data_IF_626090597837
#
_entry.id   IF_626090597837
#
_cell.length_a   1.000
_cell.length_b   1.000
_cell.length_c   1.000
_cell.angle_alpha   90.00
_cell.angle_beta   90.00
_cell.angle_gamma   90.00
#
_symmetry.space_group_name_H-M   'P 1'
#
loop_
_entity.id
_entity.type
_entity.pdbx_description
1 polymer ?
#
# COMPACT_ATOMS: atom_id res chain seq x y z
N UNK A 1 -27.97 -55.45 64.32
CA UNK A 1 -27.69 -53.71 63.98
C UNK A 1 -26.61 -54.13 62.73
N UNK A 2 -27.23 -53.51 61.72
CA UNK A 2 -26.78 -53.31 60.48
C UNK A 2 -26.39 -52.06 60.13
N UNK A 3 -24.76 -51.66 59.71
CA UNK A 3 -23.78 -50.78 59.62
C UNK A 3 -24.10 -50.69 58.01
N UNK A 4 -25.00 -49.50 57.69
CA UNK A 4 -24.83 -49.36 56.08
C UNK A 4 -23.64 -48.42 55.55
N UNK A 5 -22.63 -48.67 55.36
CA UNK A 5 -21.94 -48.13 54.84
C UNK A 5 -21.83 -47.17 53.12
N UNK A 6 -22.07 -45.93 53.10
CA UNK A 6 -22.09 -44.96 51.75
C UNK A 6 -20.88 -45.11 51.31
N UNK A 7 -21.04 -45.33 50.15
CA UNK A 7 -19.54 -45.07 49.65
C UNK A 7 -19.77 -43.46 48.68
N UNK A 8 -19.24 -42.52 48.88
CA UNK A 8 -19.14 -41.92 48.33
C UNK A 8 -18.05 -41.52 47.20
N UNK A 9 -18.84 -41.69 45.90
CA UNK A 9 -18.04 -41.36 44.63
C UNK A 9 -17.00 -39.98 44.70
N UNK A 10 -16.13 -39.84 44.19
CA UNK A 10 -15.58 -38.54 43.74
C UNK A 10 -16.00 -37.83 42.73
N UNK A 11 -16.64 -36.90 41.92
CA UNK A 11 -17.03 -36.06 40.89
C UNK A 11 -16.00 -35.56 40.82
N UNK A 12 -15.16 -36.11 39.17
CA UNK A 12 -14.01 -35.15 38.27
C UNK A 12 -14.54 -34.44 37.86
N UNK A 13 -14.21 -33.30 38.15
CA UNK A 13 -14.70 -31.81 37.12
C UNK A 13 -14.04 -31.94 36.02
N UNK A 14 -14.14 -32.15 34.81
CA UNK A 14 -13.22 -31.94 33.88
C UNK A 14 -13.37 -30.67 33.10
N UNK A 15 -12.32 -30.15 33.44
CA UNK A 15 -12.14 -28.59 33.08
C UNK A 15 -11.37 -28.82 31.96
N UNK A 16 -12.61 -28.71 30.77
CA UNK A 16 -11.84 -28.26 29.58
C UNK A 16 -11.62 -26.79 29.37
N UNK A 17 -10.02 -26.46 28.60
CA UNK A 17 -9.36 -25.36 28.47
C UNK A 17 -10.17 -24.81 27.12
N UNK A 18 -10.96 -23.89 27.32
CA UNK A 18 -11.86 -23.14 25.88
C UNK A 18 -10.39 -22.46 25.28
N UNK A 19 -10.37 -22.85 24.28
CA UNK A 19 -9.21 -22.59 23.20
C UNK A 19 -10.07 -21.26 22.75
N UNK A 20 -9.77 -19.96 23.39
CA UNK A 20 -10.12 -18.97 22.93
C UNK A 20 -9.24 -18.12 22.20
N UNK A 21 -9.61 -18.46 20.26
CA UNK A 21 -9.43 -17.69 19.33
C UNK A 21 -8.74 -16.43 19.46
N UNK A 22 -7.35 -16.32 19.07
CA UNK A 22 -6.82 -15.51 19.09
C UNK A 22 -7.73 -14.07 18.13
N UNK A 23 -7.50 -12.88 18.58
CA UNK A 23 -8.37 -11.76 17.85
C UNK A 23 -8.03 -11.62 16.23
N UNK A 24 -8.70 -12.00 15.37
CA UNK A 24 -9.21 -11.94 13.98
C UNK A 24 -7.93 -10.20 13.90
N UNK A 25 -7.11 -10.59 13.40
CA UNK A 25 -6.84 -8.78 13.57
C UNK A 25 -7.20 -8.91 12.00
N UNK A 26 -8.14 -8.11 11.97
CA UNK A 26 -8.95 -7.64 10.44
C UNK A 26 -7.98 -6.24 10.13
N UNK A 27 -7.33 -6.94 8.94
CA UNK A 27 -6.64 -6.28 8.14
C UNK A 27 -7.55 -5.29 7.10
N UNK A 28 -7.52 -3.80 7.75
CA UNK A 28 -8.35 -3.07 7.14
C UNK A 28 -8.41 -2.96 5.17
N UNK A 29 -9.59 -3.45 4.87
CA UNK A 29 -9.39 -3.67 3.50
C UNK A 29 -8.60 -2.41 2.69
N UNK A 30 -7.80 -2.31 1.63
CA UNK A 30 -7.24 -1.57 0.50
C UNK A 30 -7.87 -0.49 0.40
N UNK A 31 -7.72 0.41 -0.04
CA UNK A 31 -8.58 1.46 -0.83
C UNK A 31 -9.09 1.16 -2.43
N UNK A 32 -8.31 0.41 -2.64
CA UNK A 32 -7.73 0.48 -3.88
C UNK A 32 -8.58 -1.49 -3.72
N UNK A 33 -8.91 -1.80 -5.37
CA UNK A 33 -9.19 -2.95 -5.93
C UNK A 33 -8.16 -3.76 -6.02
N UNK A 34 -7.68 -5.35 -5.96
CA UNK A 34 -6.50 -5.76 -6.81
C UNK A 34 -6.12 -5.79 -8.27
N UNK A 35 -7.23 -4.74 -9.02
CA UNK A 35 -6.68 -4.43 -10.07
C UNK A 35 -6.07 -2.87 -10.62
N UNK A 36 -6.37 -2.56 -9.38
CA UNK A 36 -5.41 -1.23 -9.04
C UNK A 36 -4.17 -0.98 -8.84
N UNK A 37 -3.42 -2.29 -8.42
CA UNK A 37 -2.45 -2.49 -8.02
C UNK A 37 -1.60 -2.93 -8.93
N UNK A 38 -0.81 -2.83 -9.42
CA UNK A 38 0.53 -3.01 -10.84
C UNK A 38 1.65 -3.08 -9.91
N UNK A 39 2.52 -4.16 -10.18
CA UNK A 39 3.75 -5.09 -10.05
C UNK A 39 4.89 -4.55 -10.47
N UNK A 40 6.05 -4.42 -10.02
CA UNK A 40 7.03 -3.53 -10.36
C UNK A 40 7.45 -3.88 -12.01
N UNK A 41 7.29 -5.36 -12.03
CA UNK A 41 7.89 -6.01 -13.21
C UNK A 41 7.04 -5.91 -14.28
N UNK A 42 5.26 -5.75 -14.00
CA UNK A 42 4.55 -5.01 -14.95
C UNK A 42 4.84 -3.70 -15.14
N UNK A 43 4.87 -3.09 -14.72
CA UNK A 43 4.61 -1.14 -15.05
C UNK A 43 6.35 -1.68 -15.40
N UNK A 44 7.41 -1.54 -15.05
CA UNK A 44 8.61 -1.59 -15.79
C UNK A 44 8.37 -1.88 -17.39
N UNK A 45 7.98 -3.14 -17.56
CA UNK A 45 7.28 -3.86 -18.89
C UNK A 45 6.39 -3.05 -19.91
N UNK A 46 5.34 -1.96 -18.88
CA UNK A 46 4.59 -1.03 -19.69
C UNK A 46 5.82 0.01 -20.30
N UNK A 47 6.76 0.35 -19.33
CA UNK A 47 7.61 1.64 -19.49
C UNK A 47 8.32 1.20 -20.82
N UNK A 48 9.24 0.39 -20.59
CA UNK A 48 10.08 -0.41 -21.78
C UNK A 48 8.98 -0.50 -23.15
N UNK A 49 7.73 -1.03 -23.49
CA UNK A 49 7.65 -1.42 -24.31
C UNK A 49 6.76 -0.22 -25.36
N UNK A 50 6.83 0.83 -24.57
CA UNK A 50 6.07 2.22 -25.11
C UNK A 50 4.66 2.08 -25.17
N UNK A 51 4.00 1.17 -24.51
CA UNK A 51 2.76 1.21 -23.99
C UNK A 51 1.70 2.43 -23.28
N UNK A 52 3.21 2.74 -21.98
CA UNK A 52 2.96 4.25 -21.97
C UNK A 52 2.36 5.31 -22.68
N UNK A 53 2.52 4.87 -23.77
CA UNK A 53 1.85 5.97 -25.02
C UNK A 53 0.59 6.07 -24.65
N UNK A 54 -0.36 6.00 -23.53
CA UNK A 54 -1.12 6.28 -23.25
C UNK A 54 -1.11 7.12 -21.67
N UNK A 55 0.46 8.02 -22.02
CA UNK A 55 0.30 8.82 -20.90
C UNK A 55 0.08 9.09 -19.45
N UNK A 56 0.80 7.51 -18.56
CA UNK A 56 0.67 7.37 -17.40
C UNK A 56 1.22 8.54 -16.58
N UNK A 57 0.53 9.61 -15.97
CA UNK A 57 0.84 10.23 -14.96
C UNK A 57 1.44 9.33 -13.67
N UNK A 58 2.72 9.96 -13.77
CA UNK A 58 3.41 8.81 -12.48
C UNK A 58 3.69 9.79 -11.20
N UNK A 59 3.64 9.45 -10.38
CA UNK A 59 3.47 10.65 -9.01
C UNK A 59 4.19 9.60 -8.29
N UNK A 60 5.16 10.45 -7.41
CA UNK A 60 5.86 10.05 -6.12
C UNK A 60 5.31 10.74 -4.81
N UNK A 61 4.92 9.74 -3.94
CA UNK A 61 4.23 10.41 -3.18
C UNK A 61 5.08 10.24 -1.41
N UNK A 62 6.37 9.76 -1.30
CA UNK A 62 7.27 9.69 -0.64
C UNK A 62 8.04 11.17 0.03
N UNK A 63 9.07 10.47 0.72
CA UNK A 63 9.60 11.93 1.26
C UNK A 63 10.68 12.28 -0.22
N UNK A 64 10.91 13.72 -0.32
CA UNK A 64 11.46 14.06 -1.16
C UNK A 64 13.29 13.77 -1.40
N UNK A 65 14.30 13.41 -0.63
CA UNK A 65 15.06 13.35 -0.47
C UNK A 65 15.51 11.68 -1.36
N UNK A 66 14.56 10.68 -1.40
CA UNK A 66 14.72 9.56 -2.00
C UNK A 66 14.03 9.60 -3.11
N UNK A 67 13.06 11.08 -3.70
CA UNK A 67 13.09 10.83 -4.77
C UNK A 67 14.07 12.04 -5.78
N UNK A 68 14.92 12.64 -4.85
CA UNK A 68 16.01 12.92 -5.82
C UNK A 68 16.86 11.95 -6.27
N UNK A 69 17.10 11.09 -5.01
CA UNK A 69 18.31 9.85 -5.20
C UNK A 69 18.01 9.17 -6.09
N UNK A 70 16.70 8.93 -6.26
CA UNK A 70 15.91 7.61 -7.74
C UNK A 70 15.23 7.53 -7.95
N UNK A 71 14.29 7.71 -8.42
CA UNK A 71 12.86 7.47 -8.77
C UNK A 71 12.64 7.06 -10.47
N UNK A 72 11.20 6.45 -10.98
CA UNK A 72 10.73 5.86 -11.96
C UNK A 72 10.64 6.99 -13.07
N UNK A 73 11.20 7.03 -14.35
CA UNK A 73 11.28 7.86 -15.34
C UNK A 73 10.10 8.70 -15.74
N UNK A 74 10.30 9.98 -15.65
CA UNK A 74 8.58 10.51 -15.68
C UNK A 74 8.07 10.49 -14.76
N UNK A 75 8.58 10.38 -13.57
CA UNK A 75 7.80 10.28 -12.55
C UNK A 75 7.87 12.02 -11.71
N UNK A 76 6.77 12.30 -11.09
CA UNK A 76 7.02 13.42 -10.45
C UNK A 76 6.44 14.04 -9.30
N UNK A 77 7.09 14.55 -7.95
CA UNK A 77 7.43 15.03 -6.98
C UNK A 77 6.39 15.90 -6.18
N UNK A 78 5.24 15.70 -5.98
CA UNK A 78 4.41 17.15 -5.40
C UNK A 78 4.11 16.84 -3.94
N UNK A 79 4.65 16.32 -2.84
CA UNK A 79 4.67 16.30 -1.40
C UNK A 79 4.53 15.41 -1.15
N UNK A 80 4.99 14.91 0.62
CA UNK A 80 5.22 13.53 1.46
C UNK A 80 3.73 13.08 1.86
N UNK A 81 2.73 12.82 1.16
CA UNK A 81 1.14 12.55 1.39
C UNK A 81 0.96 12.21 2.66
N UNK A 82 2.16 11.59 3.85
CA UNK A 82 2.02 11.46 5.21
C UNK A 82 1.58 12.48 5.74
N UNK A 83 1.78 13.74 5.19
CA UNK A 83 1.85 15.00 6.00
C UNK A 83 0.90 15.96 5.14
N UNK A 84 -0.04 16.81 6.17
CA UNK A 84 -1.11 17.77 5.52
C UNK A 84 -0.48 18.38 4.52
N UNK A 85 0.29 19.21 4.61
CA UNK A 85 1.23 19.73 3.84
C UNK A 85 1.33 19.41 2.57
N UNK A 86 1.98 18.18 2.21
CA UNK A 86 2.28 17.20 1.18
C UNK A 86 0.79 17.35 0.68
N UNK A 87 0.38 16.79 1.63
CA UNK A 87 -1.49 16.18 0.88
C UNK A 87 -2.08 17.55 0.42
N UNK A 88 -1.58 18.71 0.51
CA UNK A 88 -2.17 20.07 0.47
C UNK A 88 -1.71 20.22 -1.40
N UNK A 89 -0.44 20.02 -0.97
CA UNK A 89 0.55 20.38 -2.30
C UNK A 89 0.26 19.08 -3.42
N UNK A 90 -0.08 18.11 -3.28
CA UNK A 90 -0.77 17.14 -3.92
C UNK A 90 -1.93 17.48 -4.59
N UNK A 91 -3.13 17.91 -3.59
CA UNK A 91 -4.22 18.52 -3.54
C UNK A 91 -4.20 19.44 -5.13
N UNK A 92 -3.15 20.53 -4.77
CA UNK A 92 -3.52 21.47 -5.56
C UNK A 92 -3.12 21.09 -6.81
N UNK A 93 -1.42 20.58 -7.13
CA UNK A 93 -1.21 19.95 -8.38
C UNK A 93 -2.15 19.20 -8.82
N UNK A 94 -2.72 17.80 -8.23
CA UNK A 94 -3.99 17.70 -9.12
C UNK A 94 -5.12 17.67 -9.57
N UNK A 95 -5.30 18.88 -8.86
CA UNK A 95 -6.53 19.79 -9.16
C UNK A 95 -5.76 20.60 -10.73
N UNK A 96 -4.81 20.45 -11.75
CA UNK A 96 -4.72 20.64 -12.76
C UNK A 96 -4.65 19.78 -13.53
N UNK A 97 -5.07 18.50 -13.46
CA UNK A 97 -5.45 17.50 -14.49
C UNK A 97 -6.49 17.16 -14.31
N UNK A 98 -6.99 16.87 -15.81
CA UNK A 98 -8.22 16.03 -16.12
C UNK A 98 -8.42 14.87 -15.57
N UNK A 99 -9.98 14.76 -14.87
CA UNK A 99 -10.33 13.63 -14.28
C UNK A 99 -10.14 12.03 -14.90
N UNK A 100 -10.17 12.11 -16.36
CA UNK A 100 -9.76 11.18 -16.42
C UNK A 100 -8.06 10.51 -16.64
N UNK A 101 -7.25 11.13 -16.16
CA UNK A 101 -5.96 10.79 -16.02
C UNK A 101 -5.83 9.92 -15.95
N UNK A 102 -4.75 8.74 -16.57
CA UNK A 102 -4.39 7.62 -16.09
C UNK A 102 -3.04 7.99 -14.75
N UNK A 103 -3.17 7.64 -13.94
CA UNK A 103 -2.68 7.85 -12.68
C UNK A 103 -1.82 6.44 -12.29
N UNK A 104 -0.25 6.58 -11.85
CA UNK A 104 -0.05 5.77 -11.15
C UNK A 104 0.78 6.25 -9.94
N UNK A 105 0.44 6.29 -8.53
CA UNK A 105 0.94 6.44 -7.60
C UNK A 105 2.21 5.24 -6.74
N UNK A 106 2.94 6.09 -6.09
CA UNK A 106 3.78 5.01 -5.41
C UNK A 106 4.62 5.73 -4.47
N UNK A 107 5.33 5.10 -3.36
CA UNK A 107 6.71 5.84 -2.71
C UNK A 107 8.05 4.97 -2.35
N UNK A 108 7.76 3.38 -2.18
CA UNK A 108 8.88 2.79 -2.02
C UNK A 108 9.91 3.21 -0.99
N UNK A 109 9.19 4.16 0.52
CA UNK A 109 10.33 4.22 1.81
C UNK A 109 10.37 3.05 2.41
N UNK A 110 9.50 2.19 1.96
CA UNK A 110 9.20 0.75 3.20
C UNK A 110 8.04 -0.22 2.54
N UNK A 111 8.22 -1.12 3.26
CA UNK A 111 6.92 -2.16 3.00
C UNK A 111 5.57 -1.73 2.38
N UNK A 112 5.28 -1.83 1.56
CA UNK A 112 3.81 -1.50 1.05
C UNK A 112 2.81 -1.33 1.90
N UNK A 113 2.90 -2.71 2.65
CA UNK A 113 2.03 -3.24 3.56
C UNK A 113 1.67 -1.79 4.39
N UNK A 114 2.56 -1.41 4.71
CA UNK A 114 3.35 -0.83 5.82
C UNK A 114 3.18 1.03 5.47
N UNK A 115 3.39 1.27 4.55
CA UNK A 115 3.17 2.43 3.76
C UNK A 115 2.03 3.55 4.44
N UNK A 116 3.04 4.83 4.65
CA UNK A 116 1.92 5.87 5.40
C UNK A 116 1.52 6.78 4.36
N UNK A 117 2.31 6.78 3.18
CA UNK A 117 2.19 7.99 1.37
C UNK A 117 1.27 7.50 1.10
N UNK A 118 0.89 5.72 0.95
CA UNK A 118 0.38 5.62 -0.24
C UNK A 118 -1.45 5.38 -0.05
N UNK A 119 -2.14 5.37 1.20
CA UNK A 119 -3.01 5.28 1.49
C UNK A 119 -3.57 6.98 1.52
N UNK A 120 -3.06 7.40 2.25
CA UNK A 120 -3.76 8.92 1.91
C UNK A 120 -3.85 9.48 0.71
N UNK A 121 -2.54 9.53 -0.11
CA UNK A 121 -2.34 9.95 -1.60
C UNK A 121 -3.34 9.39 -2.22
N UNK A 122 -3.90 7.58 -2.38
CA UNK A 122 -5.08 7.14 -2.94
C UNK A 122 -6.46 7.84 -2.99
N UNK A 123 -6.79 8.26 -1.38
CA UNK A 123 -7.79 8.50 -1.02
C UNK A 123 -8.08 9.80 -1.51
N UNK A 124 -6.78 10.60 -1.00
CA UNK A 124 -7.29 12.15 -1.41
C UNK A 124 -8.05 11.99 -3.02
N UNK A 125 -6.77 11.48 -4.28
CA UNK A 125 -7.27 11.44 -5.74
C UNK A 125 -8.62 11.11 -5.55
N UNK A 126 -8.73 9.82 -5.47
CA UNK A 126 -10.18 9.12 -5.67
C UNK A 126 -11.32 10.19 -4.97
N UNK A 127 -11.19 10.99 -3.91
CA UNK A 127 -12.17 12.15 -3.32
C UNK A 127 -11.99 12.77 -3.88
N UNK A 128 -11.04 13.23 -4.97
CA UNK A 128 -10.77 14.23 -5.98
C UNK A 128 -11.35 13.97 -7.04
N UNK A 129 -12.30 12.68 -7.54
CA UNK A 129 -12.62 12.39 -8.74
C UNK A 129 -12.09 11.55 -9.57
N UNK A 130 -10.38 11.20 -9.63
CA UNK A 130 -10.00 10.21 -10.78
C UNK A 130 -10.59 9.08 -10.94
N UNK A 131 -10.87 8.49 -11.31
CA UNK A 131 -11.13 7.55 -12.27
C UNK A 131 -10.12 6.11 -12.00
N UNK A 132 -9.17 7.07 -13.20
CA UNK A 132 -8.16 5.73 -13.40
C UNK A 132 -6.71 5.76 -12.40
N UNK A 133 -6.46 5.33 -10.74
CA UNK A 133 -6.18 5.59 -10.10
C UNK A 133 -4.98 3.84 -9.88
N UNK A 134 -3.86 4.22 -10.38
CA UNK A 134 -3.22 2.46 -9.52
C UNK A 134 -2.21 2.96 -9.05
N UNK A 135 -1.91 1.55 -8.28
CA UNK A 135 -0.88 2.13 -6.89
C UNK A 135 0.16 0.96 -7.36
N UNK A 136 1.68 1.53 -7.43
CA UNK A 136 2.83 0.51 -7.65
C UNK A 136 2.99 -0.23 -6.39
N UNK A 137 3.15 -1.29 -6.71
CA UNK A 137 2.95 -2.39 -5.26
C UNK A 137 4.50 -2.87 -4.94
N UNK A 138 5.29 -2.14 -4.52
CA UNK A 138 6.60 -2.50 -4.16
C UNK A 138 6.43 -3.12 -2.63
N UNK A 139 6.51 -4.47 -2.21
CA UNK A 139 6.55 -5.31 -1.38
C UNK A 139 7.36 -4.84 0.04
N UNK A 140 8.77 -4.65 -0.38
CA UNK A 140 9.76 -4.50 0.03
C UNK A 140 9.84 -2.73 0.17
N UNK A 141 10.73 -2.41 -1.01
CA UNK A 141 11.40 -1.21 -1.35
C UNK A 141 11.46 -0.84 -2.42
N UNK A 142 11.57 0.36 -2.81
CA UNK A 142 12.01 0.90 -4.25
C UNK A 142 13.45 0.76 -4.17
N UNK A 143 15.00 0.70 -3.53
CA UNK A 143 15.94 -0.01 -3.65
C UNK A 143 15.68 -1.52 -4.20
N UNK A 144 14.87 -2.09 -3.41
CA UNK A 144 14.87 -4.02 -3.75
C UNK A 144 13.91 -4.09 -4.85
N UNK A 145 12.82 -3.57 -5.13
CA UNK A 145 12.22 -4.09 -5.81
C UNK A 145 11.89 -3.35 -7.36
N UNK A 146 12.84 -2.21 -7.42
CA UNK A 146 13.08 -1.82 -8.62
C UNK A 146 14.09 -1.95 -8.92
N UNK A 147 15.60 -0.80 -8.24
CA UNK A 147 16.38 -0.36 -8.46
C UNK A 147 17.41 -2.10 -8.57
N UNK A 148 17.46 -3.30 -7.28
CA UNK A 148 18.41 -4.10 -7.96
C UNK A 148 18.04 -5.15 -8.78
N UNK A 149 16.50 -4.92 -9.06
CA UNK A 149 15.56 -5.78 -10.26
C UNK A 149 16.11 -5.26 -11.64
N UNK A 150 17.32 -4.19 -11.40
CA UNK A 150 17.50 -3.28 -13.26
C UNK A 150 17.07 -2.69 -13.32
N UNK A 151 15.47 -2.16 -13.04
CA UNK A 151 14.50 -1.58 -13.68
C UNK A 151 15.14 0.08 -13.87
N UNK A 152 14.49 0.62 -15.14
CA UNK A 152 14.86 2.15 -15.26
C UNK A 152 14.91 2.99 -14.16
N UNK A 153 15.72 4.25 -13.91
CA UNK A 153 15.76 5.40 -12.88
C UNK A 153 16.22 6.59 -13.29
N UNK A 154 15.06 7.43 -12.62
CA UNK A 154 16.53 8.54 -12.94
C UNK A 154 16.68 9.34 -11.93
N UNK A 155 17.37 10.05 -11.72
CA UNK A 155 17.94 11.19 -10.67
C UNK A 155 18.12 12.68 -10.71
N UNK A 156 17.80 13.40 -9.54
CA UNK A 156 17.27 14.80 -9.17
C UNK A 156 15.56 14.89 -9.74
N UNK A 157 15.25 16.39 -9.99
CA UNK A 157 14.43 16.82 -9.91
C UNK A 157 13.91 16.76 -11.66
#
# INVERSE_FOLDING_TARGET
MLVSLFAALPIAIIFSPSLQGAPNQETAAEPWSSTQAISASEFASELAGGKNRNHSTIVFVGFRILFEGGHVPGASYHGTASTESGLASLKKWAGTLPKDANLVIYCGCCPFAHCPNIRPAYKLLHQMGFAHIRVLDLPTSFAADWVEKGFPIQKGL
#
